data_IF_826607553414
#
_entry.id   IF_826607553414
#
_cell.length_a   1.000
_cell.length_b   1.000
_cell.length_c   1.000
_cell.angle_alpha   90.00
_cell.angle_beta   90.00
_cell.angle_gamma   90.00
#
_symmetry.space_group_name_H-M   'P 1'
#
loop_
_entity.id
_entity.type
_entity.pdbx_description
1 polymer ?
#
# COMPACT_ATOMS: atom_id res chain seq x y z
N UNK A 1 15.52 -26.55 10.60
CA UNK A 1 15.24 -25.90 12.15
C UNK A 1 16.92 -25.54 12.47
N UNK A 2 17.05 -23.71 12.44
CA UNK A 2 17.84 -23.40 13.19
C UNK A 2 17.60 -23.00 14.34
N UNK A 3 17.49 -23.77 15.49
CA UNK A 3 17.88 -23.13 16.95
C UNK A 3 18.55 -21.94 17.28
N UNK A 4 17.96 -21.00 16.88
CA UNK A 4 18.08 -19.84 17.88
C UNK A 4 18.77 -19.65 19.13
N UNK A 5 19.40 -20.00 19.61
CA UNK A 5 19.99 -20.13 21.05
C UNK A 5 19.04 -18.77 21.66
N UNK A 6 18.60 -18.33 22.66
CA UNK A 6 18.39 -17.27 23.70
C UNK A 6 19.26 -16.75 23.58
N UNK A 7 19.45 -15.19 22.97
CA UNK A 7 19.51 -13.78 23.10
C UNK A 7 19.41 -13.21 24.46
N UNK A 8 20.37 -13.33 25.22
CA UNK A 8 20.11 -12.49 26.43
C UNK A 8 20.61 -10.98 25.91
N UNK A 9 19.12 -10.29 25.72
CA UNK A 9 19.09 -9.12 25.11
C UNK A 9 17.86 -9.22 24.19
N UNK A 10 17.06 -10.28 24.37
CA UNK A 10 15.55 -9.37 23.48
C UNK A 10 14.83 -8.71 24.35
N UNK A 11 15.23 -6.92 23.60
CA UNK A 11 13.89 -6.18 23.62
C UNK A 11 13.00 -6.09 23.65
N UNK A 12 12.05 -6.02 24.31
CA UNK A 12 10.25 -6.07 24.58
C UNK A 12 9.93 -5.26 23.01
N UNK A 13 9.77 -5.67 22.20
CA UNK A 13 9.51 -5.25 21.13
C UNK A 13 8.13 -5.38 20.80
N UNK A 14 7.90 -5.00 22.06
CA UNK A 14 5.93 -4.26 22.44
C UNK A 14 5.54 -3.09 21.57
N UNK A 15 4.34 -3.12 21.17
CA UNK A 15 3.79 -2.16 19.59
C UNK A 15 4.67 -2.37 18.78
N UNK A 16 5.56 -2.53 18.67
CA UNK A 16 6.31 -3.12 17.27
C UNK A 16 5.73 -3.06 16.12
N UNK A 17 5.54 -2.40 15.04
CA UNK A 17 4.83 -2.36 13.64
C UNK A 17 6.17 -3.09 13.06
N UNK A 18 5.61 -4.44 12.73
CA UNK A 18 6.89 -4.70 11.10
C UNK A 18 6.15 -4.85 10.27
N UNK A 19 6.93 -4.43 9.16
CA UNK A 19 6.25 -4.32 7.90
C UNK A 19 6.53 -5.69 7.30
N UNK A 20 5.79 -6.58 7.38
CA UNK A 20 5.40 -7.83 6.50
C UNK A 20 5.39 -7.75 4.96
N UNK A 21 4.59 -7.16 4.22
CA UNK A 21 4.64 -6.71 2.86
C UNK A 21 4.26 -5.01 2.62
N UNK A 22 4.67 -4.57 1.61
CA UNK A 22 3.84 -3.53 0.96
C UNK A 22 4.05 -3.68 -0.75
N UNK A 23 3.08 -2.74 -1.15
CA UNK A 23 2.81 -2.46 -2.42
C UNK A 23 2.49 -1.67 -3.28
N UNK A 24 2.39 -0.75 -3.80
CA UNK A 24 2.13 0.58 -4.28
C UNK A 24 1.44 -0.09 -5.84
N UNK A 25 0.87 0.42 -6.26
CA UNK A 25 0.39 0.98 -8.04
C UNK A 25 0.14 2.38 -8.04
N UNK A 26 0.70 3.19 -9.57
CA UNK A 26 0.08 3.89 -10.30
C UNK A 26 -1.69 3.91 -10.62
N UNK A 27 -2.22 4.72 -9.99
CA UNK A 27 -3.62 4.45 -10.25
C UNK A 27 -4.32 5.10 -11.51
N UNK A 28 -3.53 5.75 -12.60
CA UNK A 28 -3.98 5.35 -14.01
C UNK A 28 -3.71 4.20 -14.35
N UNK A 29 -3.12 3.34 -14.21
CA UNK A 29 -2.85 1.84 -14.59
C UNK A 29 -3.86 0.57 -14.15
N UNK A 30 -5.19 1.63 -13.22
CA UNK A 30 -6.30 0.60 -12.37
C UNK A 30 -6.80 -0.22 -13.57
N UNK A 31 -6.85 0.21 -14.68
CA UNK A 31 -8.01 -0.73 -15.33
C UNK A 31 -7.26 -1.27 -16.38
N UNK A 32 -5.89 -1.01 -16.74
CA UNK A 32 -5.01 -1.55 -17.50
C UNK A 32 -3.48 -0.96 -17.63
N UNK A 33 -2.38 -1.96 -17.62
CA UNK A 33 -1.20 -2.02 -17.39
C UNK A 33 -0.71 -1.20 -18.95
N UNK A 34 -1.81 -1.11 -19.79
CA UNK A 34 -1.12 -0.50 -21.30
C UNK A 34 -1.56 0.37 -21.68
N UNK A 35 -3.31 1.00 -20.95
CA UNK A 35 -3.95 2.45 -21.93
C UNK A 35 -4.10 2.71 -19.90
N UNK A 36 -3.28 3.70 -20.21
CA UNK A 36 -3.26 4.71 -18.21
C UNK A 36 -4.75 5.22 -18.82
N UNK A 37 -5.55 5.38 -17.80
CA UNK A 37 -6.42 6.68 -17.78
C UNK A 37 -6.45 7.93 -16.74
N UNK A 38 -6.82 9.00 -16.48
CA UNK A 38 -7.38 9.79 -15.27
C UNK A 38 -7.81 9.48 -14.68
N UNK A 39 -8.01 9.86 -13.26
CA UNK A 39 -9.51 9.84 -12.45
C UNK A 39 -10.01 11.11 -12.76
N UNK A 40 -11.23 10.69 -12.66
CA UNK A 40 -12.07 11.98 -12.45
C UNK A 40 -11.82 12.65 -11.31
N UNK A 41 -11.63 14.07 -11.04
CA UNK A 41 -11.64 15.24 -9.63
C UNK A 41 -12.50 14.64 -8.78
N UNK A 42 -13.05 14.24 -7.68
CA UNK A 42 -14.02 14.03 -6.77
C UNK A 42 -15.03 12.82 -6.90
N UNK A 43 -15.08 12.07 -8.46
CA UNK A 43 -15.62 10.98 -8.62
C UNK A 43 -14.72 9.56 -7.64
N UNK A 44 -15.94 8.76 -6.50
CA UNK A 44 -15.27 7.94 -5.95
C UNK A 44 -15.09 7.07 -7.23
N UNK A 45 -13.70 6.68 -7.34
CA UNK A 45 -13.32 5.27 -8.01
C UNK A 45 -12.61 3.83 -7.71
N UNK A 46 -13.37 2.77 -7.63
CA UNK A 46 -12.71 1.84 -7.15
C UNK A 46 -11.40 1.42 -7.88
N UNK A 47 -10.53 0.84 -6.93
CA UNK A 47 -8.94 0.53 -7.89
C UNK A 47 -8.68 -0.77 -6.79
N UNK A 48 -8.37 -1.45 -7.20
CA UNK A 48 -8.76 -2.71 -7.57
C UNK A 48 -7.20 -3.50 -7.75
N UNK A 49 -6.29 -4.23 -7.25
CA UNK A 49 -5.63 -4.42 -7.49
C UNK A 49 -4.51 -5.64 -6.93
N UNK A 50 -3.66 -6.58 -6.85
CA UNK A 50 -3.40 -7.64 -6.25
C UNK A 50 -2.18 -7.33 -5.91
N UNK A 51 -2.45 -7.77 -4.22
CA UNK A 51 -0.96 -7.23 -3.39
C UNK A 51 0.49 -8.94 -4.06
N UNK A 52 1.15 -8.67 -3.88
CA UNK A 52 2.15 -9.75 -3.94
C UNK A 52 1.94 -10.58 -2.76
N UNK A 53 2.23 -12.03 -3.03
CA UNK A 53 2.26 -13.19 -2.20
C UNK A 53 3.13 -13.07 -0.99
N UNK A 54 2.65 -13.34 0.19
CA UNK A 54 3.34 -13.36 1.58
C UNK A 54 2.93 -14.67 2.64
N UNK A 55 4.22 -15.47 2.88
CA UNK A 55 3.94 -16.42 3.56
C UNK A 55 4.29 -16.42 4.99
N UNK A 56 4.03 -15.65 5.99
CA UNK A 56 3.87 -14.92 7.19
C UNK A 56 2.56 -15.91 8.47
N UNK A 57 3.21 -15.95 9.28
CA UNK A 57 2.20 -16.19 10.43
C UNK A 57 2.14 -15.28 11.70
N UNK A 58 1.15 -14.84 11.96
CA UNK A 58 0.52 -13.79 12.73
C UNK A 58 0.63 -15.03 14.12
N UNK A 59 1.29 -14.87 15.05
CA UNK A 59 1.18 -15.55 16.35
C UNK A 59 0.18 -14.89 17.30
N UNK A 60 -0.30 -15.94 18.38
CA UNK A 60 -1.24 -15.24 19.42
C UNK A 60 -0.75 -13.78 19.86
N UNK A 61 -1.36 -13.28 20.61
CA UNK A 61 -0.98 -11.65 20.72
C UNK A 61 -0.60 -10.54 19.47
N UNK A 62 -0.64 -10.80 18.56
CA UNK A 62 0.22 -10.22 17.43
C UNK A 62 -1.12 -9.67 16.90
N UNK A 63 -1.05 -8.25 15.58
CA UNK A 63 -2.47 -7.86 15.18
C UNK A 63 -1.96 -7.54 13.97
N UNK A 64 -2.42 -7.70 12.58
CA UNK A 64 -2.53 -7.11 11.59
C UNK A 64 -2.63 -6.08 11.33
N UNK A 65 -2.15 -5.24 10.67
CA UNK A 65 -2.17 -3.53 10.56
C UNK A 65 -2.14 -3.69 8.88
N UNK A 66 -3.25 -2.28 8.68
CA UNK A 66 -3.03 -2.15 7.12
C UNK A 66 -2.65 -0.58 7.09
N UNK A 67 -1.81 -0.08 6.58
CA UNK A 67 -1.17 1.31 6.17
C UNK A 67 -1.47 1.47 4.68
N UNK A 68 -2.30 2.58 4.84
CA UNK A 68 -2.45 3.10 3.14
C UNK A 68 -1.92 4.49 3.00
N UNK A 69 -1.03 4.73 1.98
CA UNK A 69 -0.28 6.48 1.86
C UNK A 69 0.13 6.30 0.33
N UNK A 70 -0.33 7.84 -0.04
CA UNK A 70 0.28 7.99 -1.37
C UNK A 70 1.19 8.42 -2.61
N UNK A 71 2.00 8.00 -1.39
CA UNK A 71 3.68 8.25 -0.98
C UNK A 71 4.16 6.70 -0.67
N UNK A 72 5.50 6.73 -1.19
CA UNK A 72 6.79 6.01 -0.62
C UNK A 72 7.44 6.35 -1.14
N UNK A 73 8.41 7.65 -1.03
CA UNK A 73 9.40 8.17 -1.46
C UNK A 73 10.85 7.23 -0.42
N UNK A 74 12.00 7.55 -1.31
CA UNK A 74 12.36 7.54 -2.05
C UNK A 74 12.37 6.02 -3.10
N UNK A 75 11.43 5.04 -2.70
CA UNK A 75 11.33 4.12 -3.07
C UNK A 75 10.52 4.12 -4.41
N UNK A 76 9.22 4.64 -4.50
CA UNK A 76 8.63 4.66 -5.65
C UNK A 76 9.25 6.41 -5.83
N UNK A 77 9.09 6.34 -7.18
CA UNK A 77 8.84 8.04 -7.77
C UNK A 77 7.49 8.77 -7.08
N UNK A 78 7.70 10.11 -7.13
CA UNK A 78 6.25 11.18 -6.22
C UNK A 78 5.37 10.90 -7.70
N UNK A 79 4.24 10.95 -7.19
CA UNK A 79 2.95 10.86 -8.15
C UNK A 79 3.17 12.65 -7.80
N UNK A 80 3.15 13.37 -9.45
CA UNK A 80 2.31 14.79 -9.75
C UNK A 80 1.59 14.82 -9.50
N UNK A 81 0.09 14.07 -9.24
CA UNK A 81 -1.13 14.01 -9.17
C UNK A 81 -1.51 15.08 -10.28
N UNK A 82 -1.05 14.63 -11.60
CA UNK A 82 -1.52 15.36 -13.00
C UNK A 82 -1.37 14.05 -13.59
N UNK A 83 -2.46 14.02 -14.44
CA UNK A 83 -2.33 12.99 -15.59
C UNK A 83 -1.21 13.36 -16.89
N UNK A 84 0.08 12.97 -16.77
CA UNK A 84 1.40 13.07 -17.60
C UNK A 84 1.96 12.08 -17.54
N UNK A 85 3.10 12.35 -18.50
CA UNK A 85 4.43 11.46 -19.02
C UNK A 85 5.27 12.01 -16.84
N UNK A 86 5.24 10.90 -16.52
CA UNK A 86 5.96 11.19 -14.96
C UNK A 86 7.50 11.70 -14.85
N UNK A 87 8.25 10.68 -15.94
CA UNK A 87 9.19 10.55 -16.25
C UNK A 87 10.09 12.04 -16.42
N UNK A 88 9.31 12.70 -17.54
CA UNK A 88 9.27 14.03 -17.91
C UNK A 88 8.74 15.30 -17.27
N UNK A 89 8.51 14.97 -15.91
CA UNK A 89 7.66 16.25 -14.91
C UNK A 89 8.43 17.01 -14.59
N UNK A 90 8.44 18.61 -14.66
CA UNK A 90 8.99 19.35 -13.91
C UNK A 90 8.59 19.35 -13.01
N UNK A 91 9.16 20.39 -12.16
CA UNK A 91 9.28 20.70 -10.56
C UNK A 91 7.57 21.04 -10.17
N UNK A 92 6.79 22.41 -11.29
CA UNK A 92 6.04 23.09 -11.33
C UNK A 92 4.85 22.00 -11.82
N UNK A 93 5.16 20.72 -11.98
CA UNK A 93 3.71 19.83 -12.69
C UNK A 93 3.18 19.45 -10.88
N UNK A 94 4.38 19.30 -9.87
CA UNK A 94 3.77 18.34 -8.84
C UNK A 94 2.65 19.65 -7.67
N UNK A 95 1.76 18.68 -7.71
CA UNK A 95 0.30 19.57 -6.77
C UNK A 95 -0.06 18.81 -5.87
N UNK A 96 -0.34 19.21 -4.36
CA UNK A 96 -0.75 18.88 -3.31
C UNK A 96 -2.53 18.39 -4.20
N UNK A 97 -2.50 17.40 -3.67
CA UNK A 97 -3.87 16.39 -3.85
C UNK A 97 -4.14 15.75 -2.46
N UNK A 98 -5.72 16.18 -2.15
CA UNK A 98 -6.25 15.40 -1.16
C UNK A 98 -7.22 13.82 -1.23
N UNK A 99 -6.62 13.19 -1.14
CA UNK A 99 -7.01 11.38 -1.04
C UNK A 99 -7.84 11.50 -0.09
N UNK A 100 -9.00 10.61 -0.21
CA UNK A 100 -9.80 9.75 0.98
C UNK A 100 -10.14 8.58 0.67
N UNK A 101 -9.98 7.74 1.42
CA UNK A 101 -10.66 6.40 1.29
C UNK A 101 -11.59 6.01 2.57
N UNK A 102 -12.51 5.73 1.43
CA UNK A 102 -14.09 5.39 2.10
C UNK A 102 -14.10 4.00 2.58
N UNK A 103 -14.67 3.79 3.87
CA UNK A 103 -14.81 2.65 4.41
C UNK A 103 -16.10 2.62 4.89
N UNK A 104 -17.36 2.32 4.34
CA UNK A 104 -19.02 2.03 4.65
C UNK A 104 -19.30 0.95 4.58
N UNK A 105 -20.61 0.50 4.71
CA UNK A 105 -21.38 -0.60 4.32
C UNK A 105 -21.72 -0.27 2.49
N UNK A 106 -21.37 0.87 2.41
CA UNK A 106 -21.85 1.36 0.58
C UNK A 106 -20.86 1.52 -0.21
N UNK A 107 -19.35 1.59 0.62
CA UNK A 107 -17.81 1.50 -0.12
C UNK A 107 -17.06 0.88 1.00
N UNK A 108 -17.20 -0.99 0.60
CA UNK A 108 -16.51 -1.39 1.97
C UNK A 108 -15.10 -1.88 1.19
N UNK A 109 -14.28 -0.97 1.69
CA UNK A 109 -12.77 -0.94 1.36
C UNK A 109 -12.42 -1.92 1.93
N UNK A 110 -11.58 -2.97 1.59
CA UNK A 110 -11.27 -4.58 2.18
C UNK A 110 -9.87 -4.88 1.51
N UNK A 111 -9.15 -5.87 2.11
CA UNK A 111 -8.03 -6.54 2.29
C UNK A 111 -8.29 -7.80 2.13
N UNK A 112 -7.90 -8.45 1.34
CA UNK A 112 -8.32 -10.02 1.36
C UNK A 112 -7.42 -11.03 1.64
N UNK A 113 -7.10 -12.27 2.13
CA UNK A 113 -5.51 -12.74 2.16
C UNK A 113 -6.01 -14.58 1.65
N UNK A 114 -5.03 -14.99 1.18
CA UNK A 114 -5.23 -16.30 1.20
C UNK A 114 -4.83 -17.10 2.75
N UNK A 115 -5.49 -17.90 3.70
CA UNK A 115 -4.97 -18.22 4.71
C UNK A 115 -4.74 -19.49 4.67
N UNK A 116 -3.53 -20.06 5.02
CA UNK A 116 -3.77 -21.97 5.18
C UNK A 116 -3.42 -21.96 6.68
N UNK A 117 -3.77 -23.46 6.83
CA UNK A 117 -4.25 -24.00 8.40
C UNK A 117 -2.62 -24.85 8.47
#
# INVERSE_FOLDING_TARGET
>A
MQNISNAQGAAEMGGYQSLVRFDGMRGKFRNSLEKPEPFEPNKITNVKFVLNDVDHSFRKGHRIMVQIQSSFFPFFDRNPQKFLDIYNAKDEDFQKATHRVYFSEKYPTSVSFGVVK
#
